data_IF_413840882596
#
_entry.id   IF_413840882596
#
_cell.length_a   1.000
_cell.length_b   1.000
_cell.length_c   1.000
_cell.angle_alpha   90.00
_cell.angle_beta   90.00
_cell.angle_gamma   90.00
#
_symmetry.space_group_name_H-M   'P 1'
#
loop_
_entity.id
_entity.type
_entity.pdbx_description
1 polymer ?
#
# COMPACT_ATOMS: atom_id res chain seq x y z
N UNK A 1 2.15 20.96 3.78
CA UNK A 1 1.36 20.38 3.39
C UNK A 1 0.45 20.34 4.52
N UNK A 2 0.05 21.40 5.63
CA UNK A 2 -0.47 21.46 6.77
C UNK A 2 -1.78 21.32 7.03
N UNK A 3 -2.79 21.28 5.55
CA UNK A 3 -3.94 21.63 5.54
C UNK A 3 -5.02 20.63 6.58
N UNK A 4 -5.31 21.62 8.04
CA UNK A 4 -6.36 20.29 8.54
C UNK A 4 -7.93 20.87 8.40
N UNK A 5 -8.35 21.75 7.56
CA UNK A 5 -9.68 21.86 7.38
C UNK A 5 -10.25 21.29 6.11
N UNK A 6 -11.35 20.30 6.77
CA UNK A 6 -11.72 19.89 5.31
C UNK A 6 -12.62 20.61 4.45
N UNK A 7 -13.00 21.67 5.15
CA UNK A 7 -14.04 22.85 4.11
C UNK A 7 -13.23 23.51 3.07
N UNK A 8 -11.99 23.63 3.29
CA UNK A 8 -11.13 24.18 2.39
C UNK A 8 -10.96 23.09 0.78
N UNK A 9 -10.56 21.80 1.53
CA UNK A 9 -10.32 20.32 0.86
C UNK A 9 -11.68 20.91 0.13
N UNK A 10 -12.71 20.97 0.54
CA UNK A 10 -14.03 20.28 -0.57
C UNK A 10 -14.30 21.23 -1.26
N UNK A 11 -14.14 22.73 -1.47
CA UNK A 11 -13.93 24.13 -2.27
C UNK A 11 -13.11 23.78 -3.03
N UNK A 12 -11.90 23.08 -2.70
CA UNK A 12 -10.44 23.17 -3.83
C UNK A 12 -11.00 22.14 -4.95
N UNK A 13 -11.73 20.97 -4.27
CA UNK A 13 -12.36 19.84 -4.78
C UNK A 13 -13.64 19.98 -6.24
N UNK A 14 -14.18 20.68 -5.52
CA UNK A 14 -15.43 21.41 -6.28
C UNK A 14 -14.87 22.39 -6.97
N UNK A 15 -13.82 23.08 -7.19
CA UNK A 15 -13.32 24.05 -8.33
C UNK A 15 -12.67 23.10 -8.78
N UNK A 16 -11.68 22.05 -8.94
CA UNK A 16 -10.78 21.22 -10.09
C UNK A 16 -11.86 20.34 -10.45
N UNK A 17 -13.29 20.10 -9.89
CA UNK A 17 -14.09 18.73 -10.43
C UNK A 17 -14.73 19.65 -11.89
N UNK A 18 -15.21 20.50 -11.59
CA UNK A 18 -15.72 21.58 -12.48
C UNK A 18 -14.81 21.42 -13.82
N UNK A 19 -13.78 22.02 -13.10
CA UNK A 19 -12.45 22.26 -14.32
C UNK A 19 -12.14 20.40 -15.00
N UNK A 20 -12.14 19.80 -14.63
CA UNK A 20 -11.96 18.43 -15.04
C UNK A 20 -13.51 17.61 -15.62
N UNK A 21 -14.40 17.96 -15.41
CA UNK A 21 -15.89 17.63 -15.83
C UNK A 21 -16.12 18.59 -17.44
N UNK A 22 -15.51 19.89 -17.13
CA UNK A 22 -15.56 20.54 -19.03
C UNK A 22 -13.93 20.08 -19.41
N UNK A 23 -13.30 19.93 -18.83
CA UNK A 23 -12.09 19.13 -20.09
C UNK A 23 -12.60 18.28 -21.04
N UNK A 24 -12.56 18.13 -22.30
CA UNK A 24 -12.48 17.76 -23.66
C UNK A 24 -11.97 16.17 -23.39
N UNK A 25 -11.53 16.21 -22.24
CA UNK A 25 -10.56 14.45 -22.19
C UNK A 25 -11.73 13.63 -21.03
N UNK A 26 -12.54 12.25 -21.94
CA UNK A 26 -13.19 11.53 -21.55
C UNK A 26 -12.46 10.71 -20.14
N UNK A 27 -10.94 10.46 -20.24
CA UNK A 27 -9.84 10.05 -19.16
C UNK A 27 -10.08 10.59 -17.88
N UNK A 28 -10.38 11.60 -17.84
CA UNK A 28 -9.80 12.93 -17.05
C UNK A 28 -11.54 13.23 -16.36
N UNK A 29 -12.85 13.05 -17.00
CA UNK A 29 -14.23 13.06 -16.50
C UNK A 29 -14.34 11.40 -15.77
N UNK A 30 -13.81 11.00 -16.48
CA UNK A 30 -14.11 9.08 -15.75
C UNK A 30 -13.38 9.35 -14.20
N UNK A 31 -11.93 9.60 -14.01
CA UNK A 31 -11.51 10.12 -13.16
C UNK A 31 -11.67 11.11 -12.07
N UNK A 32 -12.53 11.92 -12.50
CA UNK A 32 -13.10 12.91 -11.17
C UNK A 32 -14.57 12.42 -10.85
N UNK A 33 -14.89 11.33 -11.65
CA UNK A 33 -15.86 10.86 -11.63
C UNK A 33 -15.97 9.81 -9.98
N UNK A 34 -15.06 9.39 -10.32
CA UNK A 34 -14.24 8.18 -9.65
C UNK A 34 -13.86 8.71 -7.92
N UNK A 35 -13.10 10.18 -8.30
CA UNK A 35 -12.81 10.52 -6.89
C UNK A 35 -14.22 11.18 -6.39
N UNK A 36 -15.40 12.02 -7.08
CA UNK A 36 -16.57 12.41 -6.24
C UNK A 36 -17.20 11.67 -5.49
N UNK A 37 -16.98 10.26 -5.91
CA UNK A 37 -17.74 8.95 -5.38
C UNK A 37 -17.21 8.93 -3.97
N UNK A 38 -15.84 9.16 -3.91
CA UNK A 38 -15.33 8.69 -2.66
C UNK A 38 -14.74 10.21 -1.68
N UNK A 39 -14.71 11.06 -2.12
CA UNK A 39 -14.40 12.55 -1.87
C UNK A 39 -14.81 12.39 0.18
N UNK A 40 -15.43 12.40 0.49
CA UNK A 40 -16.25 11.78 1.83
C UNK A 40 -15.06 11.39 2.81
N UNK A 41 -14.25 10.12 2.16
CA UNK A 41 -13.30 9.50 2.71
C UNK A 41 -12.16 10.21 2.36
N UNK A 42 -12.08 10.50 1.14
CA UNK A 42 -10.63 11.22 0.75
C UNK A 42 -10.06 12.45 1.87
N UNK A 43 -11.78 13.22 2.32
CA UNK A 43 -11.10 14.18 3.32
C UNK A 43 -10.89 14.03 4.71
N UNK A 44 -11.49 12.86 4.93
CA UNK A 44 -11.61 12.35 6.10
C UNK A 44 -9.69 12.24 6.92
N UNK A 45 -8.85 11.89 5.70
CA UNK A 45 -7.47 11.99 5.68
C UNK A 45 -7.14 13.97 6.43
N UNK A 46 -7.59 14.58 6.58
CA UNK A 46 -7.76 16.09 6.98
C UNK A 46 -7.72 15.92 8.57
N UNK A 47 -8.26 14.66 8.82
CA UNK A 47 -8.77 14.19 10.61
C UNK A 47 -7.71 13.63 10.69
N UNK A 48 -8.03 12.32 10.38
CA UNK A 48 -7.41 11.45 10.76
C UNK A 48 -6.13 11.07 10.13
N UNK A 49 -5.25 11.62 9.45
CA UNK A 49 -3.79 11.50 8.71
C UNK A 49 -3.63 10.31 8.39
N UNK A 50 -5.25 9.17 8.11
CA UNK A 50 -4.95 7.39 7.74
C UNK A 50 -4.21 7.66 5.92
N UNK A 51 -3.18 7.03 5.60
CA UNK A 51 -2.92 7.38 4.48
C UNK A 51 -3.10 5.76 4.04
N UNK A 52 -3.23 5.39 2.79
CA UNK A 52 -2.99 4.02 1.84
C UNK A 52 -1.78 3.70 1.38
N UNK A 53 -1.27 4.55 2.11
CA UNK A 53 0.39 4.25 1.73
C UNK A 53 0.88 2.78 2.09
N UNK A 54 0.23 2.33 3.17
CA UNK A 54 0.82 0.72 3.88
C UNK A 54 0.20 0.26 2.56
N UNK A 55 -1.10 0.11 2.33
CA UNK A 55 -1.91 -1.01 1.54
C UNK A 55 -1.04 -0.65 0.32
N UNK A 56 -0.34 -0.18 -0.30
CA UNK A 56 0.22 0.33 -1.69
C UNK A 56 1.75 -0.30 -1.70
N UNK A 57 2.19 0.04 -0.18
CA UNK A 57 3.81 -1.07 -0.31
C UNK A 57 3.48 -2.44 -0.52
N UNK A 58 2.25 -3.14 0.52
CA UNK A 58 2.06 -4.48 0.21
C UNK A 58 1.31 -4.47 -1.32
N UNK A 59 0.97 -3.89 -1.54
CA UNK A 59 0.42 -4.06 -3.62
C UNK A 59 1.54 -4.08 -4.36
N UNK A 60 2.39 -3.66 -3.95
CA UNK A 60 4.18 -2.75 -4.91
C UNK A 60 5.08 -4.13 -4.15
N UNK A 61 4.67 -4.65 -3.12
CA UNK A 61 5.59 -6.19 -2.87
C UNK A 61 5.38 -6.69 -3.75
N UNK A 62 3.52 -7.34 -3.53
CA UNK A 62 2.91 -8.11 -4.27
C UNK A 62 3.41 -8.34 -5.91
N UNK A 63 2.87 -7.12 -6.69
CA UNK A 63 3.57 -6.92 -8.11
C UNK A 63 4.96 -7.09 -8.00
N UNK A 64 5.84 -6.88 -7.50
CA UNK A 64 7.29 -7.29 -7.27
C UNK A 64 7.19 -8.35 -7.55
N UNK A 65 6.86 -9.51 -6.94
CA UNK A 65 6.84 -10.80 -6.60
C UNK A 65 6.55 -11.75 -7.93
N UNK A 66 5.09 -11.19 -8.47
CA UNK A 66 4.55 -11.39 -9.76
C UNK A 66 5.42 -11.03 -11.05
N UNK A 67 6.44 -10.09 -11.11
CA UNK A 67 7.04 -9.28 -11.95
C UNK A 67 7.99 -10.21 -11.97
N UNK A 68 8.88 -10.50 -11.12
CA UNK A 68 10.36 -11.54 -10.55
C UNK A 68 9.90 -13.02 -11.05
N UNK A 69 8.49 -13.05 -11.01
CA UNK A 69 8.20 -14.76 -11.78
C UNK A 69 7.79 -14.60 -13.39
N UNK A 70 7.71 -13.44 -13.95
CA UNK A 70 7.09 -13.77 -15.17
C UNK A 70 5.78 -13.78 -15.54
N UNK A 71 5.08 -13.50 -14.22
CA UNK A 71 3.31 -14.38 -13.84
C UNK A 71 3.49 -15.38 -13.23
N UNK A 72 2.02 -15.86 -12.71
CA UNK A 72 1.96 -17.41 -12.19
C UNK A 72 1.07 -18.04 -13.58
N UNK A 73 1.09 -19.14 -13.79
CA UNK A 73 -0.06 -20.04 -14.65
C UNK A 73 -1.11 -20.14 -13.42
N UNK A 74 -1.19 -20.45 -12.54
CA UNK A 74 -1.91 -21.58 -11.39
C UNK A 74 -1.89 -20.63 -10.04
N UNK A 75 -2.75 -19.57 -9.68
CA UNK A 75 -3.36 -19.29 -8.18
C UNK A 75 -2.75 -19.92 -7.00
N UNK A 76 -2.83 -21.52 -6.90
CA UNK A 76 -2.37 -21.74 -5.79
C UNK A 76 -0.71 -21.47 -5.40
N UNK A 77 -0.09 -21.65 -6.71
CA UNK A 77 1.36 -21.03 -6.58
C UNK A 77 1.39 -19.72 -6.73
N UNK A 78 0.88 -18.85 -7.04
CA UNK A 78 0.82 -17.66 -6.98
C UNK A 78 0.29 -17.25 -5.17
N UNK A 79 -0.47 -17.82 -4.60
CA UNK A 79 -0.82 -17.43 -3.02
C UNK A 79 0.48 -18.01 -2.43
N UNK A 80 0.92 -19.10 -2.96
CA UNK A 80 1.78 -20.16 -1.66
C UNK A 80 3.73 -19.05 -1.94
N UNK A 81 3.63 -18.09 -3.35
CA UNK A 81 4.52 -17.38 -2.95
C UNK A 81 4.42 -15.89 -2.37
N UNK A 82 3.17 -15.51 -2.27
CA UNK A 82 3.07 -13.94 -1.92
C UNK A 82 3.83 -14.79 0.08
N UNK A 83 2.69 -15.73 0.32
CA UNK A 83 2.97 -15.93 1.49
C UNK A 83 4.81 -16.20 2.18
N UNK A 84 4.95 -17.22 1.03
CA UNK A 84 6.64 -16.97 1.12
C UNK A 84 7.09 -15.45 1.02
N UNK A 85 7.05 -14.93 0.42
CA UNK A 85 7.80 -13.54 0.55
C UNK A 85 7.46 -12.53 1.27
N UNK A 86 5.98 -12.72 1.96
CA UNK A 86 5.48 -11.51 2.82
C UNK A 86 4.49 -12.06 3.92
N UNK A 87 5.02 -13.23 4.03
CA UNK A 87 4.28 -14.07 5.55
C UNK A 87 5.15 -13.61 6.81
N UNK A 88 6.29 -13.36 6.50
CA UNK A 88 7.15 -12.96 7.62
C UNK A 88 7.73 -14.47 8.23
N UNK A 89 8.51 -15.36 7.27
CA UNK A 89 8.84 -16.22 7.42
C UNK A 89 10.43 -16.64 8.00
N UNK A 90 10.53 -17.70 9.39
CA UNK A 90 11.86 -17.64 9.86
C UNK A 90 12.58 -18.57 9.21
N UNK A 91 13.48 -18.44 7.92
CA UNK A 91 14.11 -19.19 6.89
C UNK A 91 15.88 -19.46 7.23
N UNK A 92 16.05 -18.59 8.44
CA UNK A 92 17.53 -19.14 8.92
C UNK A 92 17.69 -19.76 9.88
N UNK A 93 18.87 -20.82 9.70
CA UNK A 93 18.90 -21.70 10.42
C UNK A 93 19.67 -20.79 11.73
N UNK A 94 18.83 -21.48 13.35
CA UNK A 94 19.31 -21.24 14.25
C UNK A 94 20.79 -21.37 14.44
N UNK A 95 21.50 -20.63 14.81
CA UNK A 95 22.82 -20.57 15.22
C UNK A 95 23.16 -21.66 16.07
N UNK A 96 24.42 -22.60 16.30
CA UNK A 96 24.11 -23.37 17.36
C UNK A 96 24.35 -22.54 18.61
N UNK A 97 23.76 -22.96 19.82
CA UNK A 97 23.72 -22.83 21.20
C UNK A 97 25.42 -22.66 21.50
N UNK A 98 25.61 -21.23 21.87
CA UNK A 98 27.10 -21.45 21.77
C UNK A 98 27.24 -21.69 23.23
N UNK A 99 28.61 -22.98 23.12
CA UNK A 99 29.24 -23.95 24.37
C UNK A 99 29.52 -22.76 25.08
N UNK A 100 28.91 -22.77 25.99
CA UNK A 100 29.16 -22.22 27.12
C UNK A 100 30.22 -23.06 28.15
N UNK A 101 31.70 -22.82 27.94
CA UNK A 101 33.21 -22.94 28.36
C UNK A 101 32.93 -22.90 29.92
N UNK A 102 31.95 -23.99 29.92
CA UNK A 102 32.57 -23.95 32.17
C UNK A 102 34.07 -24.38 32.04
N UNK A 103 34.79 -23.41 32.45
CA UNK A 103 36.42 -24.08 32.67
C UNK A 103 36.01 -24.09 34.34
N UNK A 104 36.18 -25.71 34.34
CA UNK A 104 36.36 -26.66 35.95
C UNK A 104 37.55 -26.14 36.12
N UNK A 105 37.88 -25.21 36.67
CA UNK A 105 39.21 -24.99 37.82
C UNK A 105 39.61 -26.30 38.87
N UNK A 106 40.16 -26.82 38.27
CA UNK A 106 40.66 -28.23 39.19
C UNK A 106 41.46 -27.59 40.63
#
# INVERSE_FOLDING_TARGET
>A
WDYRYEAHMRKYFKRWYFWATHSRLQPIKKAAKTVKAHIDNIVTYARHRITNALGEAINGKIERVKRMACGFRNRSHYRTAIYFHCGGLDLFPKPPLKPTLCFRTV
#
